data_IF_655927834357
#
_entry.id   IF_655927834357
#
_cell.length_a   1.000
_cell.length_b   1.000
_cell.length_c   1.000
_cell.angle_alpha   90.00
_cell.angle_beta   90.00
_cell.angle_gamma   90.00
#
_symmetry.space_group_name_H-M   'P 1'
#
loop_
_entity.id
_entity.type
_entity.pdbx_description
1 polymer ?
#
# COMPACT_ATOMS: atom_id res chain seq x y z
N UNK A 1 64.39 -28.58 -16.89
CA UNK A 1 63.60 -27.25 -17.63
C UNK A 1 62.37 -27.06 -17.23
N UNK A 2 61.36 -27.90 -15.89
CA UNK A 2 60.25 -28.20 -15.51
C UNK A 2 59.55 -27.09 -14.31
N UNK A 3 60.25 -25.91 -13.93
CA UNK A 3 59.61 -25.67 -12.68
C UNK A 3 59.28 -24.18 -12.78
N UNK A 4 59.73 -23.65 -14.21
CA UNK A 4 59.28 -22.19 -14.65
C UNK A 4 57.86 -22.68 -15.47
N UNK A 5 57.34 -23.55 -16.35
CA UNK A 5 56.42 -24.10 -16.86
C UNK A 5 55.41 -24.57 -15.90
N UNK A 6 55.36 -24.51 -14.57
CA UNK A 6 54.17 -24.92 -13.34
C UNK A 6 54.25 -23.67 -12.19
N UNK A 7 55.03 -22.76 -12.80
CA UNK A 7 54.87 -21.56 -11.85
C UNK A 7 53.82 -20.72 -12.24
N UNK A 8 54.01 -20.64 -14.21
CA UNK A 8 53.21 -19.68 -14.97
C UNK A 8 51.72 -20.42 -14.78
N UNK A 9 51.68 -21.64 -14.87
CA UNK A 9 50.10 -22.67 -14.73
C UNK A 9 49.66 -22.07 -13.48
N UNK A 10 50.35 -21.91 -12.24
CA UNK A 10 49.54 -21.64 -11.38
C UNK A 10 49.47 -20.22 -10.73
N UNK A 11 50.15 -19.25 -11.23
CA UNK A 11 50.10 -17.80 -11.66
C UNK A 11 49.10 -17.56 -12.45
N UNK A 12 48.34 -18.34 -13.14
CA UNK A 12 47.54 -18.24 -14.43
C UNK A 12 46.29 -18.42 -13.69
N UNK A 13 46.04 -19.69 -13.46
CA UNK A 13 45.28 -20.56 -12.14
C UNK A 13 44.45 -19.65 -11.17
N UNK A 14 45.47 -19.37 -10.71
CA UNK A 14 46.10 -18.70 -9.79
C UNK A 14 44.61 -16.92 -9.64
N UNK A 15 45.78 -16.48 -10.89
CA UNK A 15 44.76 -15.18 -11.37
C UNK A 15 43.68 -14.98 -11.92
N UNK A 16 42.70 -16.55 -12.38
CA UNK A 16 41.94 -16.41 -12.94
C UNK A 16 40.70 -16.38 -12.34
N UNK A 17 41.48 -17.67 -11.39
CA UNK A 17 40.13 -18.08 -10.45
C UNK A 17 40.35 -16.85 -8.91
N UNK A 18 41.36 -16.24 -8.62
CA UNK A 18 40.99 -14.81 -7.77
C UNK A 18 40.24 -14.19 -8.67
N UNK A 19 40.51 -13.76 -10.02
CA UNK A 19 39.45 -12.77 -10.74
C UNK A 19 38.26 -13.01 -10.60
N UNK A 20 37.99 -14.45 -10.66
CA UNK A 20 36.57 -15.31 -10.41
C UNK A 20 35.77 -15.25 -9.48
N UNK A 21 36.45 -15.53 -8.43
CA UNK A 21 35.99 -15.43 -6.83
C UNK A 21 36.09 -13.90 -7.03
N UNK A 22 36.86 -13.07 -7.09
CA UNK A 22 36.94 -11.69 -6.54
C UNK A 22 36.12 -10.78 -7.07
N UNK A 23 35.65 -11.48 -8.00
CA UNK A 23 34.58 -10.78 -9.42
C UNK A 23 33.24 -10.95 -8.63
N UNK A 24 32.93 -12.86 -8.66
CA UNK A 24 31.85 -12.51 -7.30
C UNK A 24 31.99 -12.46 -6.32
N UNK A 25 32.73 -12.06 -5.53
CA UNK A 25 32.23 -11.60 -3.92
C UNK A 25 32.62 -9.95 -3.70
N UNK A 26 33.41 -9.76 -5.33
CA UNK A 26 32.91 -8.10 -5.25
C UNK A 26 31.54 -7.38 -6.06
N UNK A 27 31.31 -8.49 -7.06
CA UNK A 27 29.59 -8.44 -7.11
C UNK A 27 28.68 -8.51 -6.11
N UNK A 28 29.02 -9.32 -4.99
CA UNK A 28 28.43 -9.73 -4.07
C UNK A 28 28.41 -8.50 -2.68
N UNK A 29 29.44 -8.16 -2.84
CA UNK A 29 29.48 -6.78 -2.08
C UNK A 29 28.83 -5.68 -2.36
N UNK A 30 29.34 -5.66 -3.84
CA UNK A 30 28.42 -4.18 -4.54
C UNK A 30 26.91 -4.41 -4.81
N UNK A 31 26.65 -5.49 -4.72
CA UNK A 31 25.10 -6.03 -4.63
C UNK A 31 24.76 -5.78 -2.88
N UNK A 32 25.35 -5.98 -2.20
CA UNK A 32 25.53 -5.17 -0.33
C UNK A 32 25.69 -4.17 -0.68
N UNK A 33 26.27 -3.40 -0.85
CA UNK A 33 26.35 -1.86 -0.99
C UNK A 33 26.04 -1.48 -2.65
N UNK A 34 24.89 -1.57 -2.77
CA UNK A 34 24.35 -1.00 -3.76
C UNK A 34 24.13 0.71 -3.33
N UNK A 35 25.17 1.30 -3.56
CA UNK A 35 25.25 2.63 -3.39
C UNK A 35 25.50 3.44 -4.83
N UNK A 36 25.01 2.73 -5.97
CA UNK A 36 24.27 3.76 -7.51
C UNK A 36 22.88 3.27 -7.42
N UNK A 37 22.45 4.32 -7.38
CA UNK A 37 21.02 4.96 -7.81
C UNK A 37 20.14 4.45 -8.55
N UNK A 38 19.44 3.08 -8.29
CA UNK A 38 18.77 2.20 -8.50
C UNK A 38 18.68 1.08 -8.07
N UNK A 39 18.21 0.38 -6.98
CA UNK A 39 17.91 -0.50 -6.12
C UNK A 39 18.01 -1.55 -7.18
N UNK A 40 18.61 -2.35 -7.94
CA UNK A 40 18.40 -3.68 -9.04
C UNK A 40 17.40 -4.39 -8.09
N UNK A 41 16.40 -4.98 -9.29
CA UNK A 41 15.75 -6.15 -9.01
C UNK A 41 16.30 -7.04 -7.87
N UNK A 42 15.88 -7.50 -7.04
CA UNK A 42 16.24 -8.73 -6.48
C UNK A 42 14.98 -9.84 -6.30
N UNK A 43 15.69 -10.95 -6.58
CA UNK A 43 14.69 -11.88 -6.64
C UNK A 43 14.08 -12.39 -5.44
N UNK A 44 12.90 -12.47 -6.14
CA UNK A 44 12.02 -12.72 -4.39
C UNK A 44 12.55 -14.26 -4.03
N UNK A 45 11.88 -14.47 -2.82
CA UNK A 45 12.27 -15.76 -2.05
C UNK A 45 11.31 -17.08 -2.83
N UNK A 46 10.87 -16.93 -3.58
CA UNK A 46 9.98 -17.92 -4.41
C UNK A 46 9.63 -16.94 -5.52
N UNK A 47 8.59 -18.12 -6.26
CA UNK A 47 8.43 -17.41 -8.02
C UNK A 47 6.84 -16.44 -7.17
N UNK A 48 6.76 -14.77 -7.25
CA UNK A 48 5.81 -14.07 -7.21
C UNK A 48 4.38 -14.38 -8.22
N UNK A 49 3.01 -14.10 -7.55
CA UNK A 49 1.92 -14.24 -8.08
C UNK A 49 1.71 -12.87 -8.81
N UNK A 50 2.15 -11.86 -8.11
CA UNK A 50 2.01 -10.09 -7.91
C UNK A 50 3.34 -9.70 -8.07
N UNK A 51 3.59 -8.97 -9.14
CA UNK A 51 4.82 -7.96 -9.03
C UNK A 51 4.41 -6.42 -8.66
N UNK A 52 3.07 -5.61 -8.53
CA UNK A 52 2.66 -4.89 -7.51
C UNK A 52 1.51 -4.23 -6.53
N UNK A 53 1.31 -3.38 -5.83
CA UNK A 53 0.24 -3.67 -4.89
C UNK A 53 0.02 -1.67 -5.39
N UNK A 54 -1.75 -2.01 -5.25
CA UNK A 54 -2.11 -0.68 -5.39
C UNK A 54 -2.84 -0.43 -4.20
N UNK A 55 -2.67 0.09 -3.35
CA UNK A 55 -3.69 0.45 -1.75
C UNK A 55 -4.22 2.01 -1.98
N UNK A 56 -5.50 1.73 -1.96
CA UNK A 56 -6.68 2.46 -1.66
C UNK A 56 -7.13 2.70 -0.25
N UNK A 57 -6.48 3.48 0.12
CA UNK A 57 -6.91 3.60 1.96
C UNK A 57 -7.61 4.55 2.13
N UNK A 58 -8.60 4.16 2.75
CA UNK A 58 -10.50 4.36 3.29
C UNK A 58 -9.67 5.36 4.83
N UNK A 59 -9.01 6.15 5.05
CA UNK A 59 -8.88 6.50 6.61
C UNK A 59 -9.89 6.69 7.50
N UNK A 60 -9.87 6.61 8.29
CA UNK A 60 -10.79 6.73 9.16
C UNK A 60 -12.05 5.82 9.72
N UNK A 61 -11.72 4.65 9.33
CA UNK A 61 -12.28 3.20 9.75
C UNK A 61 -13.99 3.19 9.14
N UNK A 62 -13.72 3.07 7.57
CA UNK A 62 -14.99 2.65 7.54
C UNK A 62 -16.22 1.34 7.84
N UNK A 63 -17.25 1.75 8.10
CA UNK A 63 -18.22 0.81 9.08
C UNK A 63 -18.56 -0.45 8.39
N UNK A 64 -18.02 -1.33 8.42
CA UNK A 64 -18.55 -3.07 8.01
C UNK A 64 -19.79 -3.30 7.97
N UNK A 65 -20.41 -2.64 9.07
CA UNK A 65 -21.62 -3.11 9.34
C UNK A 65 -22.68 -2.47 8.18
N UNK A 66 -21.84 -1.11 8.08
CA UNK A 66 -22.98 -0.52 6.82
C UNK A 66 -22.69 -0.42 5.22
N UNK A 67 -21.41 -1.42 5.23
CA UNK A 67 -20.98 -1.37 3.51
C UNK A 67 -20.81 -2.74 3.75
N UNK A 68 -20.24 -3.65 4.27
CA UNK A 68 -19.79 -5.24 3.56
C UNK A 68 -20.28 -6.22 4.49
N UNK A 69 -20.55 -6.16 5.82
CA UNK A 69 -21.16 -7.20 6.56
C UNK A 69 -22.32 -6.77 7.16
N UNK A 70 -23.82 -7.36 6.08
CA UNK A 70 -25.08 -7.22 6.19
C UNK A 70 -25.30 -8.19 7.87
N UNK A 71 -25.91 -7.53 8.83
CA UNK A 71 -26.47 -7.99 9.67
C UNK A 71 -28.17 -7.61 10.47
N UNK A 72 -28.53 -8.56 10.13
CA UNK A 72 -30.31 -8.13 10.18
C UNK A 72 -30.11 -7.96 11.55
N UNK A 73 -29.62 -7.96 12.40
CA UNK A 73 -29.90 -8.21 14.25
C UNK A 73 -29.86 -6.55 14.20
N UNK A 74 -28.90 -5.74 13.52
CA UNK A 74 -28.86 -4.51 13.88
C UNK A 74 -30.45 -3.78 13.19
N UNK A 75 -30.81 -4.15 13.02
CA UNK A 75 -32.03 -3.34 12.35
C UNK A 75 -33.51 -3.94 13.18
N UNK A 76 -33.53 -4.88 13.80
CA UNK A 76 -34.37 -5.59 15.22
C UNK A 76 -34.03 -5.16 15.67
N UNK A 77 -32.95 -4.82 16.44
CA UNK A 77 -32.78 -4.67 17.42
C UNK A 77 -32.18 -2.83 17.81
N UNK A 78 -32.87 -2.06 16.67
CA UNK A 78 -32.14 -0.68 16.54
C UNK A 78 -32.75 -0.08 17.32
N UNK A 79 -32.26 1.24 17.86
CA UNK A 79 -32.79 1.93 19.25
C UNK A 79 -32.55 1.09 20.62
N UNK A 80 -32.70 0.00 20.69
CA UNK A 80 -32.46 -0.98 22.04
C UNK A 80 -30.81 -1.38 22.74
N UNK A 81 -31.25 -1.29 24.06
CA UNK A 81 -29.36 -1.76 24.14
C UNK A 81 -28.98 -2.58 23.50
N UNK A 82 -27.75 -2.89 23.77
CA UNK A 82 -27.09 -3.46 22.66
C UNK A 82 -27.02 -5.11 23.94
N UNK A 83 -27.76 -6.25 23.67
CA UNK A 83 -27.69 -7.58 24.15
C UNK A 83 -26.80 -8.20 24.41
N UNK A 84 -25.62 -8.12 23.74
CA UNK A 84 -24.10 -9.33 23.57
C UNK A 84 -22.90 -8.51 24.93
N UNK A 85 -23.55 -8.02 25.64
CA UNK A 85 -22.32 -7.95 26.94
C UNK A 85 -21.55 -6.76 26.61
N UNK A 86 -20.74 -6.76 27.17
CA UNK A 86 -19.70 -5.59 27.45
C UNK A 86 -19.25 -5.01 26.00
N UNK A 87 -18.98 -3.63 25.47
CA UNK A 87 -18.36 -3.45 24.13
C UNK A 87 -16.87 -2.51 24.88
N UNK A 88 -16.20 -2.47 24.01
CA UNK A 88 -15.06 -1.85 24.12
C UNK A 88 -15.69 -0.50 23.50
N UNK A 89 -15.53 1.01 24.06
CA UNK A 89 -16.23 2.01 23.99
C UNK A 89 -14.91 2.91 23.73
N UNK A 90 -14.72 3.94 22.74
CA UNK A 90 -13.69 4.53 23.12
C UNK A 90 -14.14 6.49 23.83
N UNK A 91 -15.34 6.50 23.34
CA UNK A 91 -15.82 7.21 24.21
C UNK A 91 -17.25 6.97 25.02
N UNK A 92 -17.32 6.07 26.34
CA UNK A 92 -18.31 5.91 26.89
C UNK A 92 -19.26 6.72 27.61
N UNK A 93 -19.44 8.31 27.48
CA UNK A 93 -20.49 8.81 27.45
C UNK A 93 -21.37 9.69 26.50
N UNK A 94 -20.75 8.69 25.38
CA UNK A 94 -21.50 8.71 24.11
C UNK A 94 -21.95 7.71 23.77
N UNK A 95 -21.66 6.90 24.44
CA UNK A 95 -22.26 5.23 24.18
C UNK A 95 -23.81 5.13 24.18
N UNK A 96 -24.66 4.87 22.98
CA UNK A 96 -25.87 4.63 22.75
C UNK A 96 -26.47 3.29 22.93
N UNK A 97 -27.44 3.39 22.07
CA UNK A 97 -28.47 2.25 21.62
C UNK A 97 -27.83 1.34 20.61
N UNK A 98 -28.07 0.31 19.67
CA UNK A 98 -28.06 -0.30 18.78
C UNK A 98 -28.07 -0.09 18.16
N UNK A 99 -27.48 1.17 16.60
CA UNK A 99 -27.80 1.63 15.90
C UNK A 99 -28.12 0.62 14.35
N UNK A 100 -29.27 0.53 13.65
CA UNK A 100 -29.62 -0.02 12.47
C UNK A 100 -28.69 0.10 11.84
N UNK A 101 -29.07 -0.37 10.27
CA UNK A 101 -27.63 -0.33 9.03
C UNK A 101 -28.27 0.55 8.73
N UNK A 102 -28.65 1.69 8.27
CA UNK A 102 -28.80 2.71 7.58
C UNK A 102 -29.41 2.79 6.04
N UNK A 103 -29.18 1.49 5.64
CA UNK A 103 -28.94 1.22 3.84
C UNK A 103 -29.05 -0.64 3.56
N UNK A 104 -29.91 -0.41 2.74
CA UNK A 104 -29.77 -2.02 2.21
C UNK A 104 -29.11 -2.91 1.68
N UNK A 105 -28.85 -3.72 1.44
CA UNK A 105 -27.96 -5.11 1.35
C UNK A 105 -28.41 -5.73 -0.10
N UNK A 106 -27.51 -5.97 -1.11
CA UNK A 106 -28.23 -6.58 -2.04
C UNK A 106 -26.80 -7.80 -2.48
N UNK A 107 -27.31 -9.23 -3.06
CA UNK A 107 -26.48 -9.83 -3.46
C UNK A 107 -25.49 -9.76 -4.98
N UNK A 108 -24.65 -9.33 -4.88
CA UNK A 108 -23.96 -8.84 -6.17
C UNK A 108 -23.08 -9.78 -6.94
N UNK A 109 -22.79 -10.09 -8.42
CA UNK A 109 -21.99 -11.09 -8.81
C UNK A 109 -22.99 -12.08 -9.12
N UNK A 110 -22.10 -12.98 -9.61
CA UNK A 110 -23.09 -14.80 -9.87
C UNK A 110 -22.46 -14.97 -8.28
N UNK A 111 -21.20 -15.14 -7.75
CA UNK A 111 -20.87 -14.84 -6.54
C UNK A 111 -21.90 -15.09 -5.01
N UNK A 112 -22.94 -14.11 -6.01
CA UNK A 112 -24.22 -12.96 -4.93
C UNK A 112 -23.31 -12.59 -3.55
N UNK A 113 -22.28 -11.68 -3.59
CA UNK A 113 -22.02 -11.26 -2.09
C UNK A 113 -22.54 -10.18 -1.66
N UNK A 114 -23.09 -10.02 -0.78
CA UNK A 114 -23.82 -9.24 -0.26
C UNK A 114 -23.05 -7.79 0.37
N UNK A 115 -23.76 -7.06 -0.58
CA UNK A 115 -23.07 -5.76 -0.08
C UNK A 115 -24.35 -4.75 -0.49
N UNK A 116 -23.83 -3.40 0.37
CA UNK A 116 -24.78 -2.09 0.94
C UNK A 116 -25.06 -1.83 -0.68
N UNK A 117 -26.41 -0.84 -1.05
CA UNK A 117 -26.32 -0.07 -2.05
C UNK A 117 -25.91 1.09 -2.32
N UNK A 118 -24.74 1.54 -1.36
CA UNK A 118 -24.26 2.62 -1.64
C UNK A 118 -22.93 1.90 -2.39
N UNK A 119 -22.48 0.84 -2.91
CA UNK A 119 -21.19 0.46 -3.45
C UNK A 119 -22.15 -0.55 -4.73
N UNK A 120 -22.60 0.34 -5.40
CA UNK A 120 -23.19 -0.10 -7.26
C UNK A 120 -22.64 -0.70 -7.90
N UNK A 121 -20.85 -0.03 -8.19
CA UNK A 121 -20.02 -0.37 -8.72
C UNK A 121 -18.82 -1.32 -8.25
N UNK A 122 -18.75 -1.13 -6.76
CA UNK A 122 -18.40 -2.12 -6.41
C UNK A 122 -18.64 -3.49 -6.63
N UNK A 123 -20.61 -3.76 -6.54
CA UNK A 123 -21.12 -4.88 -6.90
C UNK A 123 -20.90 -5.30 -8.26
N UNK A 124 -20.50 -4.94 -9.21
CA UNK A 124 -20.07 -4.88 -10.26
C UNK A 124 -18.96 -5.55 -10.37
N UNK A 125 -17.62 -5.62 -9.86
CA UNK A 125 -16.60 -6.53 -9.39
C UNK A 125 -16.71 -7.19 -8.60
N UNK A 126 -18.15 -7.85 -7.95
CA UNK A 126 -17.76 -8.55 -6.50
C UNK A 126 -17.40 -10.26 -7.14
N UNK A 127 -17.39 -10.32 -8.27
CA UNK A 127 -16.57 -12.02 -8.85
C UNK A 127 -14.91 -11.97 -8.66
N UNK A 128 -14.73 -10.68 -8.81
CA UNK A 128 -13.40 -10.37 -9.06
C UNK A 128 -12.46 -10.10 -7.95
N UNK A 129 -12.92 -10.26 -6.39
CA UNK A 129 -12.68 -9.78 -5.31
C UNK A 129 -12.95 -10.96 -4.32
N UNK A 130 -11.73 -10.72 -3.20
CA UNK A 130 -12.18 -11.31 -2.00
C UNK A 130 -12.31 -10.16 -1.40
N UNK A 131 -13.68 -10.80 -0.27
CA UNK A 131 -13.84 -9.86 0.94
C UNK A 131 -13.49 -10.65 2.02
N UNK A 132 -12.61 -9.52 2.63
CA UNK A 132 -12.19 -10.28 4.05
C UNK A 132 -13.21 -9.66 5.49
N UNK A 133 -14.28 -9.89 5.78
CA UNK A 133 -15.03 -9.47 7.10
C UNK A 133 -14.50 -9.46 7.95
N UNK A 134 -13.32 -11.00 8.83
CA UNK A 134 -13.10 -11.15 9.98
C UNK A 134 -11.63 -10.08 10.15
N UNK A 135 -11.00 -8.79 10.05
CA UNK A 135 -10.10 -8.33 10.20
C UNK A 135 -10.02 -7.79 11.20
N UNK A 136 -8.78 -8.32 12.06
CA UNK A 136 -8.47 -7.36 13.34
C UNK A 136 -7.37 -6.73 13.70
N UNK A 137 -7.27 -5.60 14.34
CA UNK A 137 -6.00 -4.36 14.49
C UNK A 137 -6.16 -4.69 15.98
N UNK A 138 -4.90 -4.19 16.00
CA UNK A 138 -4.18 -3.83 17.75
C UNK A 138 -4.91 -2.61 18.66
N UNK A 139 -5.50 -1.43 18.19
CA UNK A 139 -5.85 -0.56 18.54
C UNK A 139 -7.00 0.39 18.14
N UNK A 140 -8.09 1.21 18.71
CA UNK A 140 -9.12 1.93 18.53
C UNK A 140 -8.38 3.26 18.26
N UNK A 141 -7.34 3.61 18.57
CA UNK A 141 -6.94 5.24 18.09
C UNK A 141 -6.79 5.13 17.15
N UNK A 142 -6.92 6.06 15.85
CA UNK A 142 -6.21 6.16 14.44
C UNK A 142 -5.22 6.54 14.21
N UNK A 143 -3.87 7.14 15.04
CA UNK A 143 -2.91 6.88 14.63
C UNK A 143 -2.03 5.82 14.72
N UNK A 144 -2.39 5.42 15.78
CA UNK A 144 -1.99 3.72 16.73
C UNK A 144 -2.51 2.46 15.26
N UNK A 145 -3.69 2.68 14.93
CA UNK A 145 -4.16 2.00 13.77
C UNK A 145 -3.81 1.76 12.61
N UNK A 146 -3.42 3.42 12.37
CA UNK A 146 -2.48 3.28 10.63
C UNK A 146 -1.27 3.11 11.02
N UNK A 147 -0.54 3.27 12.28
CA UNK A 147 0.63 2.30 12.22
C UNK A 147 0.96 1.36 12.47
N UNK A 148 -0.32 0.38 12.59
CA UNK A 148 -0.07 -0.95 12.78
C UNK A 148 -0.82 -1.61 11.36
N UNK A 149 -1.66 -0.56 10.29
CA UNK A 149 -1.85 -1.02 8.85
C UNK A 149 -0.98 -0.71 7.95
N UNK A 150 0.57 0.01 8.33
CA UNK A 150 1.43 0.71 7.23
C UNK A 150 2.46 -0.16 7.98
N UNK A 151 2.52 -0.41 9.34
CA UNK A 151 4.24 -0.97 9.94
C UNK A 151 4.15 -2.04 10.29
N UNK A 152 3.02 -2.86 10.87
CA UNK A 152 2.85 -4.11 11.83
C UNK A 152 3.07 -3.20 13.25
N UNK A 153 3.37 -2.28 13.23
CA UNK A 153 3.08 -1.85 14.73
C UNK A 153 3.13 -0.24 15.20
N UNK A 154 2.58 0.05 16.40
CA UNK A 154 1.56 0.98 16.73
C UNK A 154 2.69 2.32 16.89
N UNK A 155 3.94 1.66 17.06
CA UNK A 155 5.10 2.84 17.50
C UNK A 155 5.60 3.91 15.81
N UNK A 156 5.56 4.98 16.04
CA UNK A 156 6.17 5.88 15.27
C UNK A 156 7.76 5.19 14.69
N UNK A 157 8.26 5.74 13.41
CA UNK A 157 9.48 5.37 13.32
C UNK A 157 10.17 3.96 12.67
N UNK A 158 9.01 3.45 12.16
CA UNK A 158 9.37 2.12 12.18
C UNK A 158 8.77 2.16 10.16
N UNK A 159 9.71 1.24 9.62
CA UNK A 159 9.20 1.23 8.10
C UNK A 159 8.41 0.63 7.47
N UNK A 160 7.67 1.66 6.36
CA UNK A 160 6.49 0.84 6.09
C UNK A 160 6.28 0.05 4.85
N UNK A 161 4.43 -1.29 5.25
CA UNK A 161 5.01 -2.22 3.86
C UNK A 161 5.80 -2.09 2.65
N UNK A 162 5.31 -0.71 2.31
CA UNK A 162 5.75 -0.42 0.91
C UNK A 162 7.78 0.09 0.88
N UNK A 163 7.65 0.33 1.58
CA UNK A 163 8.99 0.28 1.88
C UNK A 163 10.06 -0.75 2.31
N UNK A 164 9.03 -1.83 3.10
CA UNK A 164 9.03 -3.03 3.01
C UNK A 164 9.53 -3.87 1.85
N UNK A 165 8.64 -4.02 0.86
CA UNK A 165 8.35 -4.51 -0.78
C UNK A 165 9.45 -4.05 -1.09
N UNK A 166 9.95 -2.81 -1.35
CA UNK A 166 10.95 -2.23 -1.99
C UNK A 166 13.01 -2.80 -1.48
N UNK A 167 12.71 -2.69 -0.06
CA UNK A 167 13.77 -3.48 0.61
C UNK A 167 14.19 -4.55 0.18
N UNK A 168 12.66 -5.83 -0.08
CA UNK A 168 13.13 -6.87 -0.51
C UNK A 168 12.89 -7.29 -2.07
N UNK A 169 12.52 -6.40 -2.71
CA UNK A 169 12.37 -6.92 -4.54
C UNK A 169 12.97 -5.85 -5.15
N UNK A 170 13.44 -4.46 -4.66
CA UNK A 170 14.03 -3.47 -5.34
C UNK A 170 13.33 -2.94 -6.37
N UNK A 171 13.79 -1.98 -7.45
CA UNK A 171 13.31 -1.21 -8.55
C UNK A 171 12.93 -2.00 -9.52
N UNK A 172 12.15 -2.63 -11.10
CA UNK A 172 12.19 -2.64 -11.63
C UNK A 172 12.22 -1.63 -12.68
N UNK A 173 11.82 -0.49 -12.79
CA UNK A 173 11.44 0.88 -13.31
C UNK A 173 12.68 1.57 -12.85
N UNK A 174 14.01 2.00 -13.69
CA UNK A 174 15.15 3.49 -13.16
C UNK A 174 14.27 5.40 -13.41
N UNK A 175 13.46 5.02 -14.10
CA UNK A 175 13.01 6.63 -14.94
C UNK A 175 11.69 7.00 -13.47
N UNK A 176 10.89 6.10 -12.71
CA UNK A 176 9.94 6.30 -11.73
C UNK A 176 10.30 5.63 -10.23
N UNK A 177 10.10 6.42 -9.45
CA UNK A 177 10.16 5.72 -7.90
C UNK A 177 9.56 4.84 -8.03
N UNK A 178 9.99 3.55 -7.11
CA UNK A 178 9.21 2.14 -7.06
C UNK A 178 8.35 2.69 -6.31
N UNK A 179 8.25 3.17 -5.02
CA UNK A 179 6.95 3.27 -4.43
C UNK A 179 6.71 5.09 -3.93
N UNK A 180 5.50 5.34 -4.89
CA UNK A 180 4.57 6.37 -4.95
C UNK A 180 3.46 6.75 -4.23
N UNK A 181 3.71 7.90 -3.73
CA UNK A 181 2.27 8.75 -2.69
C UNK A 181 1.59 9.25 -3.65
N UNK A 182 0.09 8.82 -3.60
CA UNK A 182 -0.98 9.76 -4.22
C UNK A 182 -1.80 10.61 -3.46
N UNK A 183 -0.90 11.42 -2.83
CA UNK A 183 -1.80 12.39 -1.98
C UNK A 183 -3.58 12.99 -2.56
N UNK A 184 -4.23 13.30 -1.58
CA UNK A 184 -5.61 14.30 -1.63
C UNK A 184 -5.29 15.73 -1.53
N UNK A 185 -5.40 16.19 -2.66
CA UNK A 185 -4.89 17.93 -3.24
C UNK A 185 -5.61 18.53 -1.77
N UNK A 186 -6.67 18.37 -1.16
CA UNK A 186 -7.25 19.22 0.09
C UNK A 186 -6.31 18.62 1.34
N UNK A 187 -5.14 17.77 1.37
CA UNK A 187 -4.31 17.97 2.40
C UNK A 187 -3.51 16.29 2.41
N UNK A 188 -3.20 16.09 3.66
CA UNK A 188 -2.54 15.03 4.23
C UNK A 188 -3.32 14.33 4.60
N UNK A 189 -3.23 12.55 4.72
CA UNK A 189 -3.89 12.00 6.03
C UNK A 189 -3.76 11.62 7.17
N UNK A 190 -4.36 11.46 8.40
CA UNK A 190 -3.31 11.79 9.65
C UNK A 190 -2.08 10.91 9.59
N UNK A 191 -1.44 11.47 10.87
CA UNK A 191 -0.14 10.79 10.76
C UNK A 191 0.81 11.51 9.30
N UNK A 192 0.35 12.01 8.77
CA UNK A 192 0.92 12.64 7.48
C UNK A 192 1.90 11.90 6.58
N UNK A 193 3.43 12.09 6.44
CA UNK A 193 4.35 11.30 5.87
C UNK A 193 5.16 10.08 7.05
N UNK A 194 4.34 9.91 7.19
CA UNK A 194 4.63 8.92 8.47
C UNK A 194 4.17 7.56 7.67
N UNK A 195 3.35 7.94 7.07
CA UNK A 195 2.05 6.81 6.32
C UNK A 195 2.91 6.04 5.68
N UNK A 196 4.62 6.74 4.78
CA UNK A 196 4.64 5.69 3.36
C UNK A 196 6.60 6.98 4.10
N UNK A 197 6.88 6.06 5.26
CA UNK A 197 8.23 6.71 5.90
C UNK A 197 9.59 5.47 5.71
N UNK A 198 10.18 5.13 5.38
CA UNK A 198 11.19 4.01 5.63
C UNK A 198 11.92 3.80 6.93
N UNK A 199 11.81 4.63 8.05
CA UNK A 199 11.82 4.64 9.28
C UNK A 199 13.07 4.11 9.35
N UNK A 200 13.51 3.31 10.01
CA UNK A 200 15.06 2.80 10.21
C UNK A 200 15.63 2.05 8.79
N UNK A 201 15.04 1.71 7.74
CA UNK A 201 15.29 1.36 6.33
C UNK A 201 16.18 2.82 6.18
N UNK A 202 17.20 1.84 5.31
CA UNK A 202 17.90 3.08 4.29
C UNK A 202 16.28 4.43 3.18
N UNK A 203 16.54 5.63 3.57
CA UNK A 203 15.83 6.50 3.25
C UNK A 203 15.54 6.26 1.68
N UNK A 204 16.11 5.73 0.83
CA UNK A 204 16.02 5.21 -0.72
C UNK A 204 14.45 4.44 -0.83
N UNK A 205 14.06 3.61 0.03
CA UNK A 205 13.06 2.88 0.07
C UNK A 205 11.65 3.61 0.75
N UNK A 206 11.50 5.07 1.19
CA UNK A 206 10.88 5.85 1.69
C UNK A 206 10.10 6.26 0.13
N UNK A 207 8.76 6.25 0.29
CA UNK A 207 7.61 6.28 -0.92
C UNK A 207 7.44 7.67 -1.46
N UNK A 208 7.74 8.16 -2.46
CA UNK A 208 7.80 9.28 -3.09
C UNK A 208 6.50 10.00 -3.03
N UNK A 209 5.94 11.20 -2.33
CA UNK A 209 4.57 11.77 -2.72
C UNK A 209 4.58 12.43 -3.99
N UNK A 210 3.58 12.14 -4.94
CA UNK A 210 3.41 12.83 -5.99
C UNK A 210 1.82 13.43 -5.56
N UNK A 211 1.95 14.88 -5.77
CA UNK A 211 0.41 16.14 -5.73
C UNK A 211 0.12 15.92 -6.64
N UNK A 212 -1.33 16.02 -6.43
CA UNK A 212 -2.83 16.87 -7.22
C UNK A 212 -2.26 17.80 -7.78
N UNK A 213 -2.46 18.26 -8.41
CA UNK A 213 -2.81 19.55 -9.75
C UNK A 213 -1.18 19.88 -10.63
N UNK A 214 -1.10 20.49 -10.74
CA UNK A 214 -0.02 21.12 -12.41
C UNK A 214 1.47 21.03 -11.85
N UNK A 215 1.76 21.04 -10.40
CA UNK A 215 3.31 20.53 -10.25
C UNK A 215 2.88 19.19 -9.38
N UNK A 216 2.68 18.39 -9.53
CA UNK A 216 2.63 16.91 -8.97
C UNK A 216 4.51 16.48 -8.41
N UNK A 217 5.31 17.14 -8.90
CA UNK A 217 6.74 16.83 -8.29
C UNK A 217 7.44 18.26 -7.95
N UNK A 218 7.84 18.84 -6.93
CA UNK A 218 8.36 19.87 -7.39
C UNK A 218 9.65 20.08 -8.07
N UNK A 219 10.23 21.03 -8.46
CA UNK A 219 11.29 21.08 -8.95
C UNK A 219 11.60 20.07 -10.10
N UNK A 220 10.59 19.20 -10.80
CA UNK A 220 10.77 18.37 -12.00
C UNK A 220 11.10 19.60 -13.28
N UNK A 221 10.61 20.54 -13.66
CA UNK A 221 10.97 21.24 -14.58
C UNK A 221 12.01 21.68 -14.25
N UNK A 222 12.75 21.42 -15.61
CA UNK A 222 14.16 22.89 -15.37
C UNK A 222 13.38 24.17 -15.54
N UNK A 223 14.36 25.22 -14.71
CA UNK A 223 13.79 26.67 -15.01
C UNK A 223 14.19 27.01 -16.33
N UNK A 224 13.19 28.30 -16.63
CA UNK A 224 13.39 28.52 -18.28
C UNK A 224 14.66 29.27 -18.53
N UNK A 225 15.38 29.62 -17.55
CA UNK A 225 16.60 30.11 -17.43
C UNK A 225 17.80 29.22 -18.16
N UNK A 226 17.91 27.92 -17.68
CA UNK A 226 18.97 26.95 -17.69
C UNK A 226 18.84 26.56 -18.89
N UNK A 227 19.79 26.38 -19.85
CA UNK A 227 20.06 25.54 -20.97
C UNK A 227 19.91 23.70 -20.40
N UNK A 228 19.48 22.91 -21.42
CA UNK A 228 19.67 21.30 -21.40
C UNK A 228 21.14 21.06 -20.77
N UNK A 229 22.26 21.71 -21.55
CA UNK A 229 24.15 21.30 -21.21
C UNK A 229 24.27 22.04 -19.66
N UNK A 230 23.59 23.61 -19.36
CA UNK A 230 24.02 23.78 -17.66
C UNK A 230 23.46 22.88 -17.23
N UNK A 231 21.78 22.12 -17.15
CA UNK A 231 21.24 21.45 -16.11
C UNK A 231 22.00 20.26 -16.18
N UNK A 232 23.12 19.80 -17.13
CA UNK A 232 23.75 18.75 -16.72
C UNK A 232 24.69 18.64 -16.08
N UNK A 233 25.83 19.99 -16.56
CA UNK A 233 26.55 19.78 -15.95
C UNK A 233 26.57 20.70 -14.11
N UNK A 234 25.42 20.71 -13.98
CA UNK A 234 25.03 20.69 -12.84
C UNK A 234 24.89 19.75 -12.06
N UNK A 235 23.34 18.72 -12.97
CA UNK A 235 23.64 17.03 -12.28
C UNK A 235 24.94 16.49 -12.21
N UNK A 236 25.74 16.36 -12.81
CA UNK A 236 26.92 16.03 -12.71
C UNK A 236 27.73 16.26 -12.16
N UNK A 237 28.05 17.66 -11.28
CA UNK A 237 28.89 18.43 -10.28
C UNK A 237 28.07 17.97 -8.96
N UNK A 238 26.70 17.75 -8.73
CA UNK A 238 26.13 17.45 -7.60
C UNK A 238 26.28 15.96 -7.24
N UNK A 239 26.23 15.20 -8.50
CA UNK A 239 26.77 13.75 -8.75
C UNK A 239 28.12 13.78 -7.66
N UNK A 240 29.38 14.00 -8.54
CA UNK A 240 30.36 13.94 -7.87
C UNK A 240 30.39 14.00 -6.17
N UNK A 241 30.01 15.45 -6.39
CA UNK A 241 30.41 15.86 -4.69
C UNK A 241 29.22 14.94 -3.75
N UNK A 242 28.39 14.73 -4.30
CA UNK A 242 27.65 13.61 -3.39
C UNK A 242 27.99 12.26 -3.22
N UNK A 243 28.50 11.67 -3.94
CA UNK A 243 29.63 10.62 -4.22
C UNK A 243 31.10 10.83 -2.95
N UNK A 244 31.51 11.89 -3.46
CA UNK A 244 32.35 12.25 -2.25
C UNK A 244 32.07 12.31 -0.97
N UNK A 245 30.85 12.78 -1.00
CA UNK A 245 30.19 12.74 0.60
C UNK A 245 30.00 11.26 1.10
N UNK A 246 29.30 10.49 0.13
CA UNK A 246 29.19 9.07 0.61
C UNK A 246 30.63 8.51 1.03
N UNK A 247 31.30 8.62 0.28
CA UNK A 247 32.66 8.09 0.48
C UNK A 247 33.56 7.98 1.85
N UNK A 248 33.25 9.75 1.93
CA UNK A 248 33.67 10.32 3.34
C UNK A 248 32.96 9.97 4.35
N UNK A 249 31.64 9.64 4.46
CA UNK A 249 30.33 9.04 5.74
C UNK A 249 29.87 8.04 5.01
N UNK A 250 30.44 6.51 5.04
CA UNK A 250 29.99 5.72 4.16
C UNK A 250 28.77 4.90 5.74
N UNK A 251 28.78 5.09 6.84
CA UNK A 251 28.15 5.10 7.76
C UNK A 251 26.83 5.47 7.43
N UNK A 252 26.69 6.90 6.78
CA UNK A 252 24.92 7.63 6.83
C UNK A 252 24.76 7.18 5.19
N UNK A 253 23.78 6.26 5.51
CA UNK A 253 22.77 5.75 4.40
C UNK A 253 21.95 6.71 3.74
N UNK A 254 22.02 8.12 4.13
CA UNK A 254 21.46 9.46 3.68
C UNK A 254 22.03 9.99 2.55
N UNK A 255 23.26 9.70 2.16
CA UNK A 255 23.68 10.37 1.36
C UNK A 255 23.70 9.52 0.39
N UNK A 256 24.02 8.10 0.25
CA UNK A 256 23.80 7.10 -1.19
C UNK A 256 21.95 7.15 -1.07
N UNK A 257 21.15 7.80 -0.18
CA UNK A 257 20.06 8.14 -0.76
C UNK A 257 19.46 9.31 -1.80
N UNK A 258 20.42 10.19 -1.10
CA UNK A 258 20.11 11.63 -1.54
C UNK A 258 20.96 11.37 -3.01
N UNK A 259 22.17 10.53 -3.66
CA UNK A 259 22.33 10.25 -4.91
C UNK A 259 21.10 9.66 -5.54
N UNK A 260 20.97 8.61 -5.06
CA UNK A 260 19.41 8.10 -6.10
C UNK A 260 18.54 8.65 -5.98
N UNK A 261 18.49 9.49 -5.11
CA UNK A 261 16.74 10.45 -5.39
C UNK A 261 17.10 11.70 -6.24
N UNK A 262 18.66 12.20 -6.34
CA UNK A 262 19.07 13.08 -7.52
C UNK A 262 19.13 12.46 -8.41
N UNK A 263 19.72 11.33 -9.51
CA UNK A 263 19.34 10.62 -10.32
C UNK A 263 17.70 10.36 -10.57
N UNK A 264 17.48 9.91 -9.63
CA UNK A 264 15.29 9.47 -10.28
C UNK A 264 15.12 10.47 -10.54
N UNK A 265 15.24 11.59 -9.78
CA UNK A 265 14.50 12.87 -10.64
C UNK A 265 14.92 13.55 -11.59
N UNK A 266 16.41 13.35 -12.10
CA UNK A 266 16.20 13.86 -13.43
C UNK A 266 15.72 13.01 -14.38
N UNK A 267 15.73 11.58 -13.70
CA UNK A 267 15.58 10.90 -14.61
C UNK A 267 13.80 10.90 -14.70
N UNK A 268 12.95 11.32 -13.98
CA UNK A 268 11.46 11.71 -13.73
C UNK A 268 11.09 12.71 -14.34
N UNK A 269 12.44 13.90 -14.83
CA UNK A 269 11.63 15.08 -15.39
C UNK A 269 11.10 14.38 -17.00
N UNK A 270 11.37 13.24 -17.69
CA UNK A 270 10.95 13.02 -18.45
C UNK A 270 9.64 12.02 -18.54
N UNK A 271 9.14 10.99 -17.39
CA UNK A 271 8.80 10.36 -17.06
C UNK A 271 7.67 10.32 -16.22
N UNK A 272 7.74 11.79 -15.55
CA UNK A 272 6.40 11.45 -14.53
C UNK A 272 5.55 12.81 -15.55
N UNK A 273 5.89 13.75 -16.08
CA UNK A 273 4.57 14.28 -17.00
C UNK A 273 4.11 13.36 -17.88
N UNK A 274 4.27 12.41 -18.56
CA UNK A 274 4.14 11.26 -18.98
C UNK A 274 3.09 10.41 -19.01
N UNK A 275 3.14 10.08 -17.42
CA UNK A 275 2.36 9.25 -16.94
C UNK A 275 1.37 10.05 -16.62
N UNK A 276 1.75 11.02 -15.48
CA UNK A 276 0.55 12.61 -15.53
C UNK A 276 -0.66 13.02 -16.28
N UNK A 277 -0.23 13.08 -18.16
CA UNK A 277 -0.60 13.43 -18.85
C UNK A 277 -2.07 12.13 -19.06
N UNK A 278 -3.41 12.81 -18.89
CA UNK A 278 -3.93 11.74 -19.37
C UNK A 278 -4.95 12.16 -20.69
N UNK A 279 -4.45 12.88 -20.94
CA UNK A 279 -5.16 13.23 -22.65
C UNK A 279 -5.11 12.83 -23.82
N UNK A 280 -4.23 11.61 -23.74
CA UNK A 280 -4.41 10.37 -24.31
C UNK A 280 -5.49 9.33 -24.06
N UNK A 281 -6.12 9.14 -22.61
CA UNK A 281 -6.80 8.37 -22.20
C UNK A 281 -8.08 8.32 -22.83
N UNK A 282 -8.85 7.14 -23.34
CA UNK A 282 -10.10 7.50 -24.17
C UNK A 282 -11.45 7.69 -23.66
N UNK A 283 -12.46 8.27 -24.28
CA UNK A 283 -13.37 8.52 -23.57
C UNK A 283 -14.03 7.85 -22.76
N UNK A 284 -14.13 6.32 -23.40
CA UNK A 284 -14.83 5.11 -22.19
C UNK A 284 -13.67 4.95 -21.23
N UNK A 285 -12.59 5.23 -20.87
CA UNK A 285 -11.35 4.93 -19.63
C UNK A 285 -11.89 6.39 -18.69
N UNK A 286 -12.02 7.23 -19.36
CA UNK A 286 -12.12 8.48 -18.79
C UNK A 286 -13.82 8.74 -18.09
N UNK A 287 -14.87 7.91 -18.52
CA UNK A 287 -16.11 7.68 -18.01
C UNK A 287 -16.03 6.58 -17.67
N UNK A 288 -15.72 5.61 -17.36
CA UNK A 288 -15.16 4.45 -16.56
C UNK A 288 -14.52 4.91 -14.97
N UNK A 289 -13.32 6.03 -15.19
CA UNK A 289 -12.81 6.02 -13.81
C UNK A 289 -13.93 7.65 -13.29
N UNK A 290 -14.84 8.05 -13.71
CA UNK A 290 -15.75 8.90 -13.38
C UNK A 290 -15.31 11.04 -13.53
N UNK A 291 -14.21 10.86 -14.16
CA UNK A 291 -13.79 11.81 -14.62
C UNK A 291 -13.88 12.97 -15.15
N UNK A 292 -15.61 12.91 -15.56
CA UNK A 292 -16.87 13.74 -16.23
C UNK A 292 -17.88 14.08 -15.13
N UNK A 293 -17.71 13.57 -13.86
CA UNK A 293 -18.42 13.67 -12.69
C UNK A 293 -17.65 14.58 -11.67
N UNK A 294 -17.78 15.42 -11.29
CA UNK A 294 -17.01 16.70 -10.26
C UNK A 294 -17.20 15.76 -9.31
N UNK A 295 -18.35 14.78 -8.52
CA UNK A 295 -18.12 14.11 -7.18
C UNK A 295 -16.85 13.01 -7.45
N UNK A 296 -16.38 12.36 -8.55
CA UNK A 296 -15.91 11.25 -8.37
C UNK A 296 -14.56 11.92 -9.49
N UNK A 297 -14.76 12.92 -10.21
CA UNK A 297 -13.16 13.45 -11.34
C UNK A 297 -11.72 13.01 -9.93
N UNK A 298 -11.93 13.92 -9.20
CA UNK A 298 -10.45 13.75 -8.49
C UNK A 298 -9.44 12.94 -7.74
N UNK A 299 -10.83 11.72 -7.23
CA UNK A 299 -9.92 10.45 -6.56
C UNK A 299 -10.11 9.44 -7.70
N UNK A 300 -10.72 9.64 -8.94
CA UNK A 300 -10.75 8.89 -10.11
C UNK A 300 -9.46 8.83 -10.94
N UNK A 301 -9.09 10.40 -11.26
CA UNK A 301 -7.87 10.73 -11.94
C UNK A 301 -6.52 9.79 -10.68
N UNK A 302 -6.57 10.07 -9.52
CA UNK A 302 -5.41 9.26 -8.75
C UNK A 302 -5.67 7.86 -9.22
N UNK A 303 -7.17 7.26 -9.13
CA UNK A 303 -6.63 5.69 -8.95
C UNK A 303 -6.02 5.79 -10.74
N UNK A 304 -6.65 6.26 -11.94
CA UNK A 304 -6.39 6.30 -13.50
C UNK A 304 -4.56 6.25 -12.96
N UNK A 305 -3.82 7.16 -12.32
CA UNK A 305 -2.95 7.67 -12.74
C UNK A 305 -2.04 6.38 -11.71
N UNK A 306 -2.60 5.92 -10.70
CA UNK A 306 -1.86 4.00 -10.22
C UNK A 306 -2.08 3.05 -11.27
N UNK A 307 -3.23 3.01 -11.78
CA UNK A 307 -2.91 2.14 -12.96
C UNK A 307 -1.51 2.43 -13.90
N UNK A 308 -1.67 3.59 -14.31
CA UNK A 308 -0.36 3.94 -15.35
C UNK A 308 0.87 3.58 -14.74
N UNK A 309 0.98 4.19 -13.06
CA UNK A 309 2.36 3.78 -12.65
C UNK A 309 2.51 2.39 -12.50
N UNK A 310 1.79 1.58 -12.55
CA UNK A 310 2.00 0.00 -12.42
C UNK A 310 2.24 -0.25 -13.62
N UNK A 311 1.42 -0.18 -14.88
CA UNK A 311 1.91 -0.50 -16.04
C UNK A 311 3.01 -0.18 -16.57
N UNK A 312 3.63 0.98 -16.00
CA UNK A 312 4.83 1.36 -15.63
C UNK A 312 6.50 0.65 -14.75
N UNK A 313 5.49 -0.12 -13.88
CA UNK A 313 6.35 -0.83 -13.16
C UNK A 313 6.97 -0.28 -12.11
N UNK A 314 5.65 0.41 -11.50
CA UNK A 314 5.69 0.58 -10.13
C UNK A 314 4.89 -0.38 -8.99
N UNK A 315 6.15 -0.78 -8.24
CA UNK A 315 5.64 -1.91 -7.12
C UNK A 315 4.72 -1.70 -6.00
N UNK A 316 4.38 -0.47 -5.73
CA UNK A 316 3.98 -0.01 -4.48
C UNK A 316 3.34 1.44 -5.22
N UNK A 317 1.80 1.55 -5.00
CA UNK A 317 0.91 2.56 -5.19
C UNK A 317 -0.01 2.66 -4.18
N UNK A 318 -0.14 4.68 -3.79
CA UNK A 318 -0.63 4.24 -2.63
C UNK A 318 -1.78 5.28 -2.59
N UNK A 319 -2.74 5.36 -2.41
CA UNK A 319 -3.92 6.40 -2.43
C UNK A 319 -4.00 6.91 -1.14
N UNK A 320 -4.03 7.87 -0.59
CA UNK A 320 -5.21 8.50 0.35
C UNK A 320 -5.75 9.54 0.22
N UNK A 321 -6.64 9.47 1.08
CA UNK A 321 -7.46 10.71 1.41
C UNK A 321 -7.31 11.98 2.28
N UNK A 322 -7.76 13.05 2.34
CA UNK A 322 -7.25 14.17 3.26
C UNK A 322 -7.72 13.60 4.71
N UNK A 323 -7.31 13.98 5.36
CA UNK A 323 -7.95 13.70 6.98
C UNK A 323 -8.01 12.62 7.18
N UNK A 324 -9.43 11.98 7.48
CA UNK A 324 -9.69 11.03 8.78
C UNK A 324 -11.72 10.98 7.94
N UNK A 325 -11.92 10.80 7.03
CA UNK A 325 -13.21 11.61 6.03
C UNK A 325 -14.54 10.02 6.05
N UNK A 326 -13.62 8.61 6.75
CA UNK A 326 -14.46 7.80 7.35
C UNK A 326 -14.88 7.33 8.92
N UNK A 327 -14.34 8.58 9.37
CA UNK A 327 -14.88 8.76 10.75
C UNK A 327 -16.43 9.47 11.34
N UNK A 328 -16.90 8.52 11.01
CA UNK A 328 -18.55 8.81 11.39
C UNK A 328 -19.15 8.87 12.29
N UNK A 329 -18.52 9.80 13.88
CA UNK A 329 -19.06 9.88 14.86
C UNK A 329 -19.98 10.66 14.98
N UNK A 330 -20.79 11.01 13.69
CA UNK A 330 -22.03 11.61 13.59
C UNK A 330 -22.12 11.40 11.73
N UNK A 331 -23.55 11.93 11.98
CA UNK A 331 -24.47 11.54 10.75
C UNK A 331 -23.43 10.41 9.84
N UNK A 332 -23.64 9.31 10.14
CA UNK A 332 -23.21 8.12 9.94
C UNK A 332 -23.25 7.78 8.38
N UNK A 333 -24.96 7.77 8.18
CA UNK A 333 -25.73 7.72 7.19
C UNK A 333 -25.03 8.49 5.74
N UNK A 334 -25.72 10.16 6.04
CA UNK A 334 -25.39 11.18 5.20
C UNK A 334 -23.45 10.82 4.81
N UNK A 335 -22.60 10.57 5.92
CA UNK A 335 -21.34 10.75 5.64
C UNK A 335 -20.74 9.82 4.48
N UNK A 336 -21.61 8.80 5.02
CA UNK A 336 -21.27 7.26 4.17
C UNK A 336 -22.12 7.45 2.59
N UNK A 337 -22.91 7.88 2.36
CA UNK A 337 -23.41 8.37 1.41
C UNK A 337 -22.48 9.22 0.39
N UNK A 338 -21.96 9.99 1.20
CA UNK A 338 -21.72 11.28 0.49
C UNK A 338 -19.68 10.10 0.21
N UNK A 339 -18.82 9.70 0.86
CA UNK A 339 -17.95 9.08 0.54
C UNK A 339 -17.81 8.16 -0.56
N UNK A 340 -19.21 7.05 -0.41
CA UNK A 340 -19.32 5.89 -1.44
C UNK A 340 -19.24 6.72 -3.04
N UNK A 341 -20.22 7.39 -3.10
CA UNK A 341 -20.40 8.36 -4.21
C UNK A 341 -19.31 9.22 -4.82
N UNK A 342 -18.09 9.75 -3.90
CA UNK A 342 -16.72 10.13 -4.20
C UNK A 342 -15.78 8.55 -4.82
N UNK A 343 -16.03 7.68 -4.32
CA UNK A 343 -15.14 6.51 -4.02
C UNK A 343 -15.34 5.05 -4.70
N UNK A 344 -16.64 4.55 -4.94
CA UNK A 344 -17.27 3.52 -5.18
C UNK A 344 -16.95 3.41 -7.07
N UNK A 345 -17.13 4.08 -7.59
CA UNK A 345 -17.06 4.26 -9.00
C UNK A 345 -15.43 3.93 -9.65
N UNK A 346 -14.65 4.84 -9.03
CA UNK A 346 -13.31 4.92 -9.10
C UNK A 346 -12.56 3.84 -8.55
N UNK A 347 -12.57 3.27 -7.50
CA UNK A 347 -12.12 1.90 -7.20
C UNK A 347 -12.33 0.86 -7.93
N UNK A 348 -13.99 0.53 -7.97
CA UNK A 348 -13.95 -0.32 -9.26
C UNK A 348 -13.66 -0.65 -10.73
N UNK A 349 -13.57 0.87 -11.38
CA UNK A 349 -13.20 1.31 -12.45
C UNK A 349 -11.42 0.72 -12.58
N UNK A 350 -10.70 0.68 -11.31
CA UNK A 350 -9.40 0.64 -11.84
C UNK A 350 -8.88 -1.12 -11.36
N UNK A 351 -9.85 -1.52 -10.90
CA UNK A 351 -10.17 -3.22 -11.28
C UNK A 351 -10.42 -3.62 -12.68
N UNK A 352 -11.30 -2.90 -13.19
CA UNK A 352 -11.53 -3.42 -14.24
C UNK A 352 -10.90 -3.27 -15.33
N UNK A 353 -10.41 -2.05 -15.16
CA UNK A 353 -9.08 -1.53 -16.19
C UNK A 353 -8.10 -2.30 -16.34
N UNK A 354 -7.56 -2.91 -15.06
CA UNK A 354 -6.23 -3.54 -14.91
C UNK A 354 -6.76 -5.22 -15.40
N UNK A 355 -8.32 -5.27 -15.03
CA UNK A 355 -8.53 -6.30 -16.15
C UNK A 355 -8.36 -6.91 -17.36
N UNK A 356 -9.06 -5.64 -17.66
CA UNK A 356 -9.74 -5.45 -19.02
C UNK A 356 -8.11 -5.21 -20.05
N UNK A 357 -6.99 -5.06 -19.05
CA UNK A 357 -5.26 -5.08 -19.75
C UNK A 357 -4.76 -5.83 -19.55
N UNK A 358 -5.06 -6.94 -19.09
CA UNK A 358 -4.19 -8.40 -18.38
C UNK A 358 -3.11 -8.21 -17.20
N UNK A 359 -3.45 -6.74 -16.25
CA UNK A 359 -2.83 -6.69 -15.43
C UNK A 359 -2.93 -6.68 -13.92
N UNK A 360 -4.04 -7.49 -13.97
CA UNK A 360 -5.00 -7.67 -12.48
C UNK A 360 -4.52 -9.24 -12.06
N UNK A 361 -4.17 -10.17 -12.92
CA UNK A 361 -3.61 -11.04 -12.03
C UNK A 361 -2.13 -11.10 -11.57
N UNK A 362 -1.75 -10.00 -11.80
CA UNK A 362 0.24 -9.45 -11.61
C UNK A 362 -0.26 -8.42 -10.48
N UNK A 363 -1.14 -7.44 -10.51
CA UNK A 363 -1.53 -6.59 -9.64
C UNK A 363 -2.24 -6.81 -8.83
N UNK A 364 -1.89 -6.45 -6.97
CA UNK A 364 -3.26 -6.50 -6.28
C UNK A 364 -3.25 -5.09 -5.82
N UNK A 365 -4.82 -5.27 -5.76
CA UNK A 365 -5.11 -3.99 -5.31
C UNK A 365 -6.01 -4.38 -4.26
N UNK A 366 -5.78 -3.36 -3.29
CA UNK A 366 -6.37 -3.33 -1.89
C UNK A 366 -7.04 -2.55 -1.51
N UNK A 367 -8.28 -2.19 -1.36
CA UNK A 367 -9.19 -1.14 -0.48
C UNK A 367 -9.44 -1.49 0.97
N UNK A 368 -9.15 -0.99 1.56
CA UNK A 368 -9.12 -1.28 3.19
C UNK A 368 -8.67 0.59 4.07
N UNK A 369 -9.51 0.02 5.24
CA UNK A 369 -9.44 1.25 6.52
C UNK A 369 -8.41 0.80 7.59
N UNK A 370 -8.02 1.60 8.69
CA UNK A 370 -7.13 0.59 9.77
C UNK A 370 -8.00 -0.12 11.04
N UNK A 371 -9.05 -0.15 10.74
CA UNK A 371 -10.40 -0.15 11.48
C UNK A 371 -11.80 -0.37 11.27
N UNK A 372 -12.28 -1.18 12.03
CA UNK A 372 -14.44 -0.49 11.92
C UNK A 372 -15.03 0.30 12.79
N UNK A 373 -16.00 0.17 12.88
CA UNK A 373 -17.11 0.64 13.93
C UNK A 373 -17.95 -0.45 14.72
N UNK A 374 -18.04 0.05 16.24
CA UNK A 374 -19.13 -0.54 16.78
C UNK A 374 -20.84 -0.27 16.25
N UNK A 375 -21.38 -1.49 16.90
CA UNK A 375 -23.12 -1.99 16.30
C UNK A 375 -23.77 -0.81 17.43
N UNK A 376 -23.64 -0.09 18.03
CA UNK A 376 -24.30 1.10 18.72
C UNK A 376 -23.95 1.93 18.18
N UNK A 377 -25.13 3.67 18.33
CA UNK A 377 -24.71 5.11 18.19
C UNK A 377 -23.69 5.36 19.19
N UNK A 378 -22.59 6.47 18.24
CA UNK A 378 -22.10 7.31 19.29
C UNK A 378 -23.04 8.08 19.14
N UNK A 379 -23.36 9.64 20.72
CA UNK A 379 -24.20 10.75 20.33
C UNK A 379 -25.96 10.25 19.25
N UNK A 380 -25.75 10.82 18.66
CA UNK A 380 -27.46 10.51 17.95
C UNK A 380 -27.50 9.36 16.97
N UNK A 381 -26.11 9.67 16.21
CA UNK A 381 -26.07 9.08 14.74
C UNK A 381 -24.86 8.62 14.32
N UNK A 382 -23.92 8.49 14.95
CA UNK A 382 -22.59 8.07 14.82
C UNK A 382 -22.33 7.31 14.93
N UNK A 383 -21.22 6.66 14.79
CA UNK A 383 -20.39 5.11 15.38
C UNK A 383 -18.97 5.02 16.05
N UNK A 384 -19.11 4.61 17.27
CA UNK A 384 -17.22 4.86 17.70
C UNK A 384 -16.84 3.68 16.61
N UNK A 385 -15.16 3.75 17.35
CA UNK A 385 -14.08 2.58 16.83
C UNK A 385 -14.62 1.26 17.05
N UNK A 386 -14.13 0.39 16.38
CA UNK A 386 -14.01 -0.96 16.99
C UNK A 386 -13.17 -1.79 16.06
N UNK A 387 -11.87 -2.19 16.71
CA UNK A 387 -10.76 -3.03 16.56
C UNK A 387 -11.14 -4.40 16.45
N UNK A 388 -11.94 -4.90 16.87
CA UNK A 388 -12.40 -6.12 17.42
C UNK A 388 -12.67 -6.85 15.54
N UNK A 389 -13.71 -6.15 14.62
CA UNK A 389 -14.11 -6.60 13.59
C UNK A 389 -13.91 -5.38 12.69
N UNK A 390 -12.97 -5.52 11.24
CA UNK A 390 -13.40 -4.76 10.00
C UNK A 390 -13.19 -5.39 8.97
N UNK A 391 -13.61 -4.44 7.76
CA UNK A 391 -13.79 -4.99 6.62
C UNK A 391 -12.81 -4.81 5.77
N UNK A 392 -12.30 -5.39 5.13
CA UNK A 392 -11.64 -4.96 3.58
C UNK A 392 -11.66 -5.94 2.50
N UNK A 393 -11.55 -5.55 1.18
CA UNK A 393 -11.29 -6.33 -0.12
C UNK A 393 -10.20 -6.30 -1.03
N UNK A 394 -9.71 -7.28 -1.37
CA UNK A 394 -8.59 -7.45 -2.53
C UNK A 394 -8.58 -7.89 -3.39
N UNK A 395 -8.29 -7.59 -4.74
CA UNK A 395 -8.63 -8.22 -6.10
C UNK A 395 -7.16 -8.71 -6.42
N UNK A 396 -6.83 -9.58 -7.41
CA UNK A 396 -5.80 -9.69 -8.45
C UNK A 396 -4.80 -10.10 -7.56
N UNK A 397 -3.40 -10.64 -8.11
CA UNK A 397 -2.08 -10.81 -7.53
C UNK A 397 -2.31 -12.42 -6.75
N UNK A 398 -3.58 -13.41 -7.47
CA UNK A 398 -3.66 -14.86 -6.54
C UNK A 398 -4.64 -14.85 -6.01
N UNK A 399 -5.05 -13.53 -5.13
CA UNK A 399 -6.10 -13.50 -4.20
C UNK A 399 -7.77 -14.09 -5.35
N UNK A 400 -8.58 -15.23 -4.31
CA UNK A 400 -9.48 -15.80 -4.93
C UNK A 400 -10.88 -14.74 -5.32
N UNK A 401 -11.17 -15.24 -6.19
CA UNK A 401 -11.92 -14.25 -6.75
C UNK A 401 -13.51 -14.69 -6.41
N UNK A 402 -14.51 -13.30 -6.36
CA UNK A 402 -15.84 -13.98 -5.99
C UNK A 402 -15.73 -14.54 -4.51
N UNK A 403 -14.67 -14.17 -3.56
CA UNK A 403 -14.62 -15.08 -2.46
C UNK A 403 -15.34 -14.05 -0.95
N UNK A 404 -15.91 -14.64 -0.09
CA UNK A 404 -15.97 -13.79 1.00
C UNK A 404 -15.12 -14.69 2.08
N UNK A 405 -14.72 -14.03 2.83
CA UNK A 405 -13.91 -14.67 3.93
C UNK A 405 -14.07 -14.47 5.33
N UNK A 406 -14.00 -15.27 6.15
CA UNK A 406 -14.50 -15.01 7.24
C UNK A 406 -15.80 -14.71 7.69
N UNK A 407 -16.05 -14.25 8.89
CA UNK A 407 -17.32 -14.02 9.69
C UNK A 407 -17.34 -13.48 10.95
N UNK A 408 -17.78 -11.88 11.31
CA UNK A 408 -18.42 -11.57 12.46
C UNK A 408 -19.62 -12.15 13.37
N UNK A 409 -19.48 -11.79 14.64
CA UNK A 409 -20.62 -11.96 15.41
C UNK A 409 -22.54 -11.51 14.54
N UNK A 410 -23.10 -11.78 15.50
CA UNK A 410 -24.62 -11.16 14.68
C UNK A 410 -25.30 -9.86 15.19
N UNK A 411 -24.04 -8.74 15.58
CA UNK A 411 -24.32 -7.62 15.49
C UNK A 411 -22.89 -6.76 14.74
N UNK A 412 -22.33 -7.82 14.50
CA UNK A 412 -20.68 -7.25 13.63
C UNK A 412 -19.56 -6.55 14.74
N UNK A 413 -19.65 -7.03 15.65
CA UNK A 413 -18.91 -6.40 16.92
C UNK A 413 -17.39 -7.27 16.89
N UNK A 414 -17.32 -8.88 16.53
CA UNK A 414 -16.03 -9.49 16.61
C UNK A 414 -16.15 -10.16 15.69
N UNK A 415 -15.05 -10.40 15.66
CA UNK A 415 -14.62 -11.74 14.66
C UNK A 415 -14.89 -12.53 14.85
N UNK A 416 -15.35 -13.84 14.39
CA UNK A 416 -15.80 -14.95 15.55
C UNK A 416 -14.90 -16.32 14.39
N UNK A 417 -15.37 -16.34 12.96
CA UNK A 417 -14.71 -17.11 11.92
C UNK A 417 -13.04 -16.84 10.96
N UNK A 418 -12.60 -17.61 11.09
CA UNK A 418 -11.11 -17.12 9.96
C UNK A 418 -10.89 -16.05 10.59
N UNK A 419 -10.63 -15.93 11.51
CA UNK A 419 -9.71 -14.56 11.87
C UNK A 419 -8.82 -13.94 11.45
N UNK A 420 -8.30 -12.92 10.57
CA UNK A 420 -7.29 -12.28 10.16
C UNK A 420 -6.70 -11.34 10.99
N UNK A 421 -5.74 -11.29 11.12
CA UNK A 421 -4.76 -9.91 12.11
C UNK A 421 -4.06 -9.28 10.82
N UNK A 422 -3.99 -8.25 10.96
CA UNK A 422 -3.29 -7.03 10.46
C UNK A 422 -2.01 -7.90 9.97
N UNK A 423 -0.76 -8.17 10.59
CA UNK A 423 0.15 -9.34 10.30
C UNK A 423 -0.22 -10.33 9.57
N UNK A 424 -1.38 -11.08 9.56
CA UNK A 424 -1.10 -12.35 8.93
C UNK A 424 -1.30 -11.98 7.56
N UNK A 425 -2.60 -10.52 7.33
CA UNK A 425 -2.64 -10.31 6.53
C UNK A 425 -1.10 -9.56 5.87
N UNK A 426 -0.51 -8.68 6.29
CA UNK A 426 0.79 -8.40 5.20
C UNK A 426 1.91 -10.13 5.18
N UNK A 427 1.97 -10.65 5.96
CA UNK A 427 2.51 -12.11 5.62
C UNK A 427 2.02 -12.49 4.17
N UNK A 428 0.35 -12.59 3.94
CA UNK A 428 -0.28 -13.00 2.71
C UNK A 428 0.45 -11.85 1.23
N UNK A 429 0.38 -10.54 1.76
CA UNK A 429 0.57 -9.78 0.49
C UNK A 429 2.18 -10.32 0.48
N UNK A 430 3.01 -10.18 1.09
CA UNK A 430 4.46 -10.61 1.07
C UNK A 430 4.52 -11.93 -0.01
N UNK A 431 3.99 -13.07 0.52
CA UNK A 431 3.59 -13.97 0.06
C UNK A 431 3.50 -13.94 -1.29
N UNK A 432 2.70 -13.40 -1.85
CA UNK A 432 2.30 -13.10 -3.43
C UNK A 432 2.97 -12.32 -3.99
N UNK A 433 3.58 -11.44 -3.36
CA UNK A 433 5.10 -10.71 -4.48
C UNK A 433 6.30 -11.57 -4.07
N UNK A 434 6.30 -12.79 -3.64
CA UNK A 434 7.18 -13.76 -4.05
C UNK A 434 8.54 -13.63 -2.61
N UNK A 435 7.91 -12.84 -1.65
CA UNK A 435 8.40 -12.58 -0.18
C UNK A 435 8.43 -13.48 1.08
N UNK A 436 9.31 -14.33 1.48
CA UNK A 436 8.65 -14.94 2.72
C UNK A 436 9.00 -14.11 3.59
N UNK A 437 7.97 -13.51 4.43
CA UNK A 437 7.62 -12.64 5.48
C UNK A 437 8.50 -12.83 6.39
N UNK A 438 9.36 -14.46 6.70
CA UNK A 438 10.31 -15.01 7.98
C UNK A 438 11.47 -14.50 7.66
N UNK A 439 12.11 -14.47 6.15
CA UNK A 439 12.45 -14.14 5.82
C UNK A 439 13.90 -12.98 5.50
N UNK A 440 12.57 -11.92 5.08
CA UNK A 440 12.46 -10.55 5.30
C UNK A 440 13.04 -9.89 6.47
N UNK A 441 14.34 -9.69 6.75
CA UNK A 441 15.08 -9.09 7.63
C UNK A 441 15.79 -7.78 7.47
N UNK A 442 15.80 -7.28 8.51
CA UNK A 442 16.85 -6.26 8.22
C UNK A 442 17.63 -5.79 9.88
N UNK A 443 18.54 -5.92 9.93
CA UNK A 443 19.11 -5.81 11.48
C UNK A 443 19.44 -4.21 12.02
N UNK A 444 18.68 -3.75 12.86
CA UNK A 444 18.33 -2.91 13.69
C UNK A 444 18.35 -3.03 14.57
N UNK A 445 19.61 -2.16 15.38
CA UNK A 445 19.95 -1.87 16.76
C UNK A 445 20.10 -3.93 17.38
N UNK A 446 21.08 -4.46 16.81
CA UNK A 446 21.21 -5.35 17.07
C UNK A 446 19.99 -6.93 17.07
N UNK A 447 19.05 -6.33 16.73
CA UNK A 447 18.02 -7.33 16.88
C UNK A 447 17.55 -7.17 15.05
N UNK A 448 16.58 -9.04 15.14
CA UNK A 448 16.40 -8.98 13.09
C UNK A 448 15.18 -8.34 13.51
N UNK A 449 15.17 -7.46 12.60
CA UNK A 449 13.40 -6.48 12.59
C UNK A 449 12.92 -7.00 11.11
N UNK A 450 11.81 -7.10 11.13
CA UNK A 450 10.44 -7.71 9.78
C UNK A 450 9.36 -6.78 10.30
N UNK A 451 8.71 -6.66 9.00
CA UNK A 451 7.15 -5.79 9.20
C UNK A 451 6.24 -6.76 9.87
N UNK A 452 6.38 -8.28 9.86
CA UNK A 452 5.77 -8.91 10.46
C UNK A 452 5.75 -9.44 11.97
N UNK A 453 7.19 -9.49 12.59
CA UNK A 453 7.86 -9.59 13.52
C UNK A 453 6.69 -11.10 14.11
N UNK A 454 7.32 -12.31 13.33
CA UNK A 454 6.60 -13.48 13.65
C UNK A 454 6.53 -14.15 14.67
N UNK A 455 7.53 -14.05 15.65
CA UNK A 455 8.17 -14.14 16.90
C UNK A 455 7.38 -13.85 17.84
N UNK A 456 6.79 -12.87 17.76
CA UNK A 456 6.19 -11.78 18.83
C UNK A 456 4.65 -11.63 18.35
N UNK A 457 4.23 -11.46 17.08
CA UNK A 457 2.80 -11.43 16.49
C UNK A 457 2.01 -12.97 16.01
N UNK A 458 3.22 -13.82 15.97
CA UNK A 458 2.95 -15.48 15.56
C UNK A 458 2.01 -15.36 14.14
N UNK A 459 2.28 -14.29 13.50
CA UNK A 459 1.87 -13.68 12.11
C UNK A 459 1.80 -15.08 10.86
N UNK A 460 1.29 -15.46 10.25
CA UNK A 460 0.99 -16.25 9.64
C UNK A 460 0.19 -15.92 7.74
N UNK A 461 1.32 -16.63 7.19
CA UNK A 461 0.11 -16.10 5.55
C UNK A 461 -1.13 -17.21 5.72
N UNK A 462 -2.15 -16.37 5.14
CA UNK A 462 -3.62 -17.33 5.73
C UNK A 462 -3.89 -17.84 3.74
N UNK A 463 -3.72 -19.10 3.96
CA UNK A 463 -3.98 -19.88 2.27
C UNK A 463 -5.55 -19.71 2.12
N UNK A 464 -5.58 -19.72 2.94
CA UNK A 464 -7.80 -19.77 2.53
C UNK A 464 -8.10 -18.82 1.35
N UNK A 465 -6.93 -17.63 1.46
CA UNK A 465 -7.55 -16.87 0.38
C UNK A 465 -7.03 -16.27 -0.82
N UNK A 466 -6.27 -17.94 -1.17
CA UNK A 466 -5.26 -17.75 -1.83
C UNK A 466 -5.75 -18.90 -3.38
N UNK A 467 -5.29 -18.57 -4.01
CA UNK A 467 -5.79 -19.50 -5.50
C UNK A 467 -4.48 -20.29 -6.09
#
# INVERSE_FOLDING_TARGET
MNSFTESLHRRAFLGRSAGSLGALALGHLLSRDSVLGANPPTPGHHRPKAKAIISLFQHGGPSQMDLFDYKPALNRWSGKPYPGGDLEVHFDKQAGNVLGAPYEFRPCGQCGMELSELLPHTGRIADDITLIRSMTTGSVDHESALRIMHTGRFLAGLPTMGSWVLYGLGSVNENLPAYVVLSDPDGLPVDGERNWSSGFLPAVYQGTPFRSGSTPVFHLKTPAAMTAEARRNQLNFLEKLNRHQSLTFPENTEWSARVANFETAARMQSAVPDVLDLSGETAATRRLYGLDNPVTEEYGRRCLIARRLVERGVRFVQLFLNGQPWDTHDKNADRLKGLCARTDQPSAALVQDLKARGLLDETIVLWTGEFGRLPISQGKDGRDHNRHAFSLWVAGGGFKKGYVHGATDEFGYKSVQDIVSVHDFHATLLNQLGIDHQRLQFRHEGRAASLTDPEVTGARMVPSLLT
#
